data_IF_815717962744
#
_entry.id   IF_815717962744
#
_cell.length_a   1.000
_cell.length_b   1.000
_cell.length_c   1.000
_cell.angle_alpha   90.00
_cell.angle_beta   90.00
_cell.angle_gamma   90.00
#
_symmetry.space_group_name_H-M   'P 1'
#
loop_
_entity.id
_entity.type
_entity.pdbx_description
1 polymer ?
#
# COMPACT_ATOMS: atom_id res chain seq x y z
N UNK A 1 26.25 22.10 -18.06
CA UNK A 1 27.42 22.92 -18.74
C UNK A 1 26.75 23.29 -20.11
N UNK A 2 27.18 24.92 -20.20
CA UNK A 2 26.33 25.70 -21.54
C UNK A 2 27.65 25.16 -22.83
N UNK A 3 26.90 24.74 -23.89
CA UNK A 3 27.50 24.70 -25.30
C UNK A 3 27.05 25.99 -25.86
N UNK A 4 28.26 27.02 -26.27
CA UNK A 4 27.99 28.16 -26.81
C UNK A 4 28.08 27.83 -28.18
N UNK A 5 26.66 28.16 -29.25
CA UNK A 5 26.47 28.07 -31.04
C UNK A 5 27.51 29.30 -31.05
N UNK A 6 28.58 29.38 -31.86
CA UNK A 6 29.19 30.41 -32.61
C UNK A 6 28.33 30.11 -34.10
N UNK A 7 27.64 31.01 -33.87
CA UNK A 7 27.18 31.86 -35.05
C UNK A 7 28.18 33.16 -35.68
N UNK A 8 28.26 32.32 -37.02
CA UNK A 8 29.22 33.39 -37.63
C UNK A 8 28.50 35.07 -37.91
N UNK A 9 29.08 36.10 -37.81
CA UNK A 9 29.18 37.23 -37.79
C UNK A 9 29.79 37.75 -39.37
N UNK A 10 29.59 36.68 -40.24
CA UNK A 10 29.69 37.64 -41.61
C UNK A 10 29.09 37.70 -42.68
N UNK A 11 27.45 37.36 -42.36
CA UNK A 11 26.75 37.89 -43.02
C UNK A 11 25.64 39.01 -42.78
N UNK A 12 25.85 39.42 -41.73
CA UNK A 12 24.99 40.85 -40.96
C UNK A 12 26.22 42.33 -41.66
N UNK A 13 27.31 42.18 -41.94
CA UNK A 13 27.77 43.17 -41.67
C UNK A 13 27.55 43.95 -43.29
N UNK A 14 26.84 42.90 -44.42
CA UNK A 14 26.30 43.84 -45.70
C UNK A 14 25.13 44.81 -45.78
N UNK A 15 24.78 43.95 -44.56
CA UNK A 15 22.96 44.77 -44.80
C UNK A 15 23.19 45.54 -43.80
N UNK A 16 23.65 45.64 -42.52
CA UNK A 16 23.87 46.94 -41.91
C UNK A 16 24.66 48.15 -42.46
N UNK A 17 25.86 48.23 -43.00
CA UNK A 17 26.46 48.87 -44.00
C UNK A 17 25.33 49.86 -45.09
N UNK A 18 24.52 49.15 -45.93
CA UNK A 18 23.61 49.37 -46.72
C UNK A 18 22.29 50.25 -45.58
N UNK A 19 21.96 49.81 -44.54
CA UNK A 19 20.81 50.35 -43.70
C UNK A 19 20.96 51.56 -43.28
N UNK A 20 22.41 51.47 -42.76
CA UNK A 20 23.43 52.85 -41.98
C UNK A 20 23.02 53.98 -42.80
N UNK A 21 23.37 53.69 -44.09
CA UNK A 21 23.71 54.76 -45.20
C UNK A 21 22.42 55.40 -45.53
N UNK A 22 21.22 54.57 -45.81
CA UNK A 22 20.01 54.78 -45.98
C UNK A 22 18.96 55.47 -44.49
N UNK A 23 19.30 54.97 -43.63
CA UNK A 23 18.70 55.80 -42.20
C UNK A 23 19.43 57.43 -42.26
N UNK A 24 20.89 57.57 -42.48
CA UNK A 24 21.27 58.90 -42.55
C UNK A 24 21.29 59.74 -44.06
N UNK A 25 20.74 59.14 -44.79
CA UNK A 25 19.82 60.01 -45.75
C UNK A 25 18.41 60.31 -45.66
N UNK A 26 17.65 59.22 -45.38
CA UNK A 26 16.77 59.34 -44.45
C UNK A 26 16.24 60.45 -44.08
N UNK A 27 17.35 60.75 -42.38
CA UNK A 27 17.20 61.34 -41.59
C UNK A 27 17.44 63.00 -42.13
N UNK A 28 18.27 63.56 -42.89
CA UNK A 28 18.71 64.41 -43.48
C UNK A 28 17.51 65.13 -44.70
N UNK A 29 16.63 64.28 -45.14
CA UNK A 29 15.52 64.67 -46.14
C UNK A 29 14.28 64.82 -44.93
N UNK A 30 14.37 63.72 -43.85
CA UNK A 30 13.19 64.91 -42.39
C UNK A 30 14.02 65.93 -42.07
N UNK A 31 15.06 66.58 -41.89
CA UNK A 31 15.46 67.40 -41.32
C UNK A 31 15.09 68.71 -42.30
N UNK A 32 14.88 68.22 -43.69
CA UNK A 32 14.30 69.75 -44.77
C UNK A 32 16.17 70.34 -45.47
N UNK A 33 17.07 69.42 -45.04
CA UNK A 33 18.09 69.76 -45.46
C UNK A 33 18.56 69.18 -47.34
N UNK A 34 18.76 69.99 -48.14
CA UNK A 34 18.71 69.62 -49.87
C UNK A 34 20.30 68.78 -49.73
N UNK A 35 19.94 67.76 -50.53
CA UNK A 35 20.94 66.39 -50.89
C UNK A 35 21.62 66.81 -51.50
N UNK A 36 22.98 67.32 -51.73
CA UNK A 36 24.20 67.33 -52.07
C UNK A 36 24.48 65.80 -52.72
N UNK A 37 24.09 65.84 -54.06
CA UNK A 37 24.62 64.83 -54.61
C UNK A 37 25.77 64.91 -55.20
N UNK A 38 27.06 64.72 -54.28
CA UNK A 38 28.60 64.88 -55.01
C UNK A 38 28.51 63.84 -55.66
N UNK A 39 29.58 64.15 -56.53
CA UNK A 39 29.86 62.77 -57.75
C UNK A 39 30.37 61.31 -56.93
N UNK A 40 29.84 60.38 -56.44
CA UNK A 40 29.78 58.84 -56.07
C UNK A 40 29.81 58.16 -56.84
N UNK A 41 30.71 57.66 -57.42
CA UNK A 41 30.51 56.52 -58.42
C UNK A 41 30.13 55.54 -57.25
N UNK A 42 28.76 55.49 -57.87
CA UNK A 42 28.31 53.88 -57.77
C UNK A 42 29.11 52.80 -58.13
N UNK A 43 29.73 51.89 -56.82
CA UNK A 43 29.94 50.92 -57.68
C UNK A 43 29.56 49.88 -58.64
N UNK A 44 29.91 49.52 -60.11
CA UNK A 44 29.43 48.75 -60.75
C UNK A 44 28.07 47.91 -60.35
N UNK A 45 26.99 47.91 -60.90
CA UNK A 45 26.42 47.17 -60.33
C UNK A 45 26.19 45.81 -61.00
N UNK A 46 26.86 44.59 -60.58
CA UNK A 46 27.17 43.53 -60.66
C UNK A 46 26.43 42.22 -60.51
N UNK A 47 25.33 42.65 -61.76
CA UNK A 47 23.74 41.73 -61.82
C UNK A 47 24.11 40.30 -61.76
N UNK A 48 25.29 39.64 -62.12
CA UNK A 48 25.91 38.61 -62.20
C UNK A 48 26.10 38.00 -60.78
N UNK A 49 26.73 38.52 -59.76
CA UNK A 49 27.60 38.56 -58.24
C UNK A 49 26.10 38.25 -57.45
N UNK A 50 24.96 39.35 -58.02
CA UNK A 50 23.55 39.52 -57.08
C UNK A 50 23.11 38.06 -57.55
N UNK A 51 22.89 37.74 -58.59
CA UNK A 51 21.70 36.44 -58.61
C UNK A 51 22.36 35.14 -59.03
N UNK A 52 23.56 35.21 -58.54
CA UNK A 52 24.70 34.05 -57.92
C UNK A 52 24.57 33.69 -56.38
N UNK A 53 24.06 35.02 -56.04
CA UNK A 53 24.14 35.18 -54.31
C UNK A 53 22.84 34.73 -53.86
N UNK A 54 21.74 35.09 -55.00
CA UNK A 54 20.36 34.76 -54.87
C UNK A 54 20.04 33.17 -54.72
N UNK A 55 20.98 32.71 -56.10
CA UNK A 55 20.87 31.21 -56.22
C UNK A 55 21.48 30.04 -55.38
N UNK A 56 22.43 31.04 -54.50
CA UNK A 56 22.57 29.94 -53.55
C UNK A 56 22.06 30.04 -52.35
N UNK A 57 21.79 31.39 -52.07
CA UNK A 57 20.67 31.34 -51.19
C UNK A 57 19.45 30.58 -51.13
N UNK A 58 18.53 30.58 -52.37
CA UNK A 58 17.81 29.51 -52.66
C UNK A 58 17.81 28.10 -52.55
N UNK A 59 19.15 27.56 -53.14
CA UNK A 59 19.66 26.50 -53.00
C UNK A 59 19.90 26.20 -51.60
N UNK A 60 20.51 27.18 -50.92
CA UNK A 60 20.75 26.82 -49.45
C UNK A 60 19.35 26.68 -48.37
N UNK A 61 18.43 27.16 -48.64
CA UNK A 61 16.92 27.60 -48.25
C UNK A 61 16.19 25.63 -48.39
N UNK A 62 16.70 25.29 -49.61
CA UNK A 62 15.80 24.15 -50.60
C UNK A 62 16.56 22.85 -49.70
N UNK A 63 18.35 23.00 -49.89
CA UNK A 63 19.42 21.62 -48.78
C UNK A 63 17.96 21.65 -47.26
N UNK A 64 17.76 22.96 -46.71
CA UNK A 64 17.02 23.12 -44.75
C UNK A 64 15.81 22.38 -45.29
N UNK A 65 15.33 22.89 -46.14
CA UNK A 65 14.01 21.62 -46.33
C UNK A 65 13.77 20.42 -46.07
N UNK A 66 14.79 19.72 -47.23
CA UNK A 66 15.09 18.51 -47.24
C UNK A 66 16.01 17.67 -46.54
N UNK A 67 16.60 18.50 -45.56
CA UNK A 67 17.05 17.76 -43.76
C UNK A 67 16.19 17.03 -43.56
N UNK A 68 15.28 16.17 -44.57
CA UNK A 68 14.26 14.48 -43.45
C UNK A 68 15.43 14.09 -42.67
N UNK A 69 15.21 14.44 -41.33
CA UNK A 69 16.10 13.63 -40.09
C UNK A 69 16.40 12.52 -40.46
N UNK A 70 17.09 11.60 -41.19
CA UNK A 70 17.65 10.21 -41.67
C UNK A 70 18.13 10.04 -40.36
N UNK A 71 16.94 9.65 -39.46
CA UNK A 71 17.50 8.80 -37.90
C UNK A 71 18.12 7.60 -38.94
N UNK A 72 19.29 7.11 -37.81
CA UNK A 72 20.48 6.06 -38.43
C UNK A 72 19.28 4.42 -38.14
N UNK A 73 19.69 3.74 -39.21
CA UNK A 73 18.54 2.26 -39.09
C UNK A 73 18.81 2.01 -37.82
N UNK A 74 19.99 2.09 -37.24
CA UNK A 74 20.38 1.43 -35.68
C UNK A 74 19.08 2.06 -34.28
N UNK A 75 18.85 3.68 -34.49
CA UNK A 75 17.87 4.45 -33.23
C UNK A 75 16.37 3.92 -34.12
N UNK A 76 16.34 3.20 -35.00
CA UNK A 76 14.62 2.88 -35.40
C UNK A 76 14.53 1.10 -34.85
N UNK A 77 15.72 0.88 -34.94
CA UNK A 77 15.81 -0.78 -33.96
C UNK A 77 15.47 -0.63 -32.23
N UNK A 78 16.33 0.73 -31.75
CA UNK A 78 16.01 0.78 -30.35
C UNK A 78 14.61 0.93 -30.13
N UNK A 79 13.98 1.92 -30.73
CA UNK A 79 12.76 2.74 -30.66
C UNK A 79 11.91 1.60 -30.88
N UNK A 80 12.21 0.66 -32.15
CA UNK A 80 11.08 -0.59 -31.88
C UNK A 80 11.30 -1.16 -30.41
N UNK A 81 12.31 -1.70 -30.15
CA UNK A 81 11.97 -2.63 -29.09
C UNK A 81 11.89 -1.90 -27.67
N UNK A 82 11.84 -0.52 -27.77
CA UNK A 82 11.46 0.16 -26.53
C UNK A 82 9.52 -0.17 -26.61
N UNK A 83 9.49 -0.21 -27.75
CA UNK A 83 7.53 -0.11 -27.85
C UNK A 83 7.30 -1.45 -27.45
N UNK A 84 8.12 -2.70 -28.28
CA UNK A 84 7.99 -3.94 -27.73
C UNK A 84 7.85 -4.22 -26.59
N UNK A 85 9.00 -3.53 -25.81
CA UNK A 85 8.94 -3.90 -23.93
C UNK A 85 8.02 -2.92 -23.67
N UNK A 86 7.35 -1.73 -24.35
CA UNK A 86 6.35 -0.74 -22.95
C UNK A 86 4.96 -2.01 -23.26
N UNK A 87 4.81 -2.35 -24.55
CA UNK A 87 3.56 -3.74 -24.98
C UNK A 87 3.66 -4.58 -23.92
N UNK A 88 4.56 -4.99 -23.98
CA UNK A 88 4.92 -6.36 -23.16
C UNK A 88 4.92 -6.11 -21.84
N UNK A 89 4.75 -4.67 -21.11
CA UNK A 89 4.74 -4.44 -19.97
C UNK A 89 3.54 -4.19 -19.64
N UNK A 90 2.74 -3.48 -20.57
CA UNK A 90 1.38 -2.88 -20.36
C UNK A 90 0.51 -4.09 -20.50
N UNK A 91 0.83 -5.06 -21.25
CA UNK A 91 0.40 -6.26 -21.19
C UNK A 91 0.23 -7.16 -20.13
N UNK A 92 1.47 -7.46 -19.54
CA UNK A 92 1.54 -8.32 -17.98
C UNK A 92 0.75 -7.49 -16.74
N UNK A 93 1.36 -6.17 -17.20
CA UNK A 93 0.58 -5.62 -16.22
C UNK A 93 -0.95 -5.70 -16.41
N UNK A 94 -1.42 -5.65 -17.57
CA UNK A 94 -3.10 -6.00 -18.04
C UNK A 94 -3.37 -7.14 -17.54
N UNK A 95 -2.66 -8.23 -17.47
CA UNK A 95 -3.01 -9.78 -17.53
C UNK A 95 -2.90 -10.00 -15.93
N UNK A 96 -1.94 -9.68 -15.25
CA UNK A 96 -2.15 -9.52 -13.97
C UNK A 96 -3.32 -8.70 -13.01
N UNK A 97 -3.59 -7.55 -13.82
CA UNK A 97 -4.71 -6.75 -12.95
C UNK A 97 -6.09 -7.32 -13.38
N UNK A 98 -6.60 -8.14 -14.52
CA UNK A 98 -7.70 -8.55 -14.73
C UNK A 98 -7.48 -10.29 -14.17
N UNK A 99 -6.38 -11.14 -13.80
CA UNK A 99 -6.71 -12.09 -12.72
C UNK A 99 -6.85 -11.72 -11.58
N UNK A 100 -6.67 -10.81 -11.31
CA UNK A 100 -7.28 -10.21 -9.67
C UNK A 100 -8.68 -9.79 -9.81
N UNK A 101 -9.26 -9.22 -10.79
CA UNK A 101 -10.48 -8.78 -10.92
C UNK A 101 -11.72 -10.01 -10.99
N UNK A 102 -11.24 -11.04 -11.23
CA UNK A 102 -12.04 -12.41 -11.50
C UNK A 102 -11.88 -13.23 -9.86
N UNK A 103 -11.43 -12.79 -8.98
CA UNK A 103 -11.07 -13.61 -8.12
C UNK A 103 -12.48 -13.88 -7.45
N UNK A 104 -13.25 -15.04 -7.46
CA UNK A 104 -14.44 -15.38 -6.13
C UNK A 104 -13.48 -15.88 -5.04
N UNK A 105 -13.84 -15.15 -4.10
CA UNK A 105 -13.57 -15.18 -2.89
C UNK A 105 -14.71 -16.07 -1.67
N UNK A 106 -13.93 -17.30 -0.82
CA UNK A 106 -15.12 -17.50 -0.03
C UNK A 106 -14.68 -17.36 1.35
N UNK A 107 -15.69 -17.12 2.24
CA UNK A 107 -16.09 -16.51 3.06
C UNK A 107 -16.70 -17.90 4.41
N UNK A 108 -15.91 -17.92 5.59
CA UNK A 108 -16.13 -18.84 6.54
C UNK A 108 -16.14 -18.33 7.85
N UNK A 109 -17.42 -18.51 8.59
CA UNK A 109 -18.05 -17.65 9.79
C UNK A 109 -18.28 -18.94 10.82
N UNK A 110 -17.40 -18.87 12.06
CA UNK A 110 -17.52 -19.09 13.19
C UNK A 110 -18.71 -17.99 13.69
N UNK A 111 -19.89 -18.64 13.77
CA UNK A 111 -20.82 -17.77 14.90
C UNK A 111 -20.44 -17.91 16.09
N UNK A 112 -21.29 -16.87 17.30
CA UNK A 112 -20.77 -17.13 18.87
C UNK A 112 -21.02 -18.56 19.41
N UNK A 113 -20.13 -18.66 19.65
CA UNK A 113 -20.76 -20.26 20.97
C UNK A 113 -19.38 -21.51 20.07
N UNK A 114 -19.38 -21.40 18.64
CA UNK A 114 -18.57 -21.99 18.08
C UNK A 114 -17.27 -21.92 17.70
N UNK A 115 -16.29 -23.02 17.66
CA UNK A 115 -14.86 -22.87 16.90
C UNK A 115 -15.03 -23.72 15.49
N UNK A 116 -14.08 -23.40 14.71
CA UNK A 116 -14.23 -24.26 13.55
C UNK A 116 -13.05 -24.26 13.11
N UNK A 117 -12.53 -25.45 12.67
CA UNK A 117 -11.18 -25.58 12.07
C UNK A 117 -11.51 -25.96 10.39
N UNK A 118 -10.69 -24.88 9.59
CA UNK A 118 -10.34 -24.19 8.05
C UNK A 118 -9.22 -24.71 7.40
N UNK A 119 -9.40 -25.64 6.65
CA UNK A 119 -8.08 -26.60 6.16
C UNK A 119 -8.47 -26.08 4.31
N UNK A 120 -6.86 -25.08 4.66
CA UNK A 120 -6.79 -23.94 3.07
C UNK A 120 -5.98 -24.93 1.74
N UNK A 121 -6.05 -24.88 0.90
CA UNK A 121 -6.02 -25.29 -0.19
C UNK A 121 -4.57 -25.74 -0.35
N UNK A 122 -3.65 -24.92 0.42
CA UNK A 122 -1.91 -24.95 0.24
C UNK A 122 -1.52 -26.08 1.95
N UNK A 123 -3.15 -26.63 2.23
CA UNK A 123 -1.85 -27.60 3.24
C UNK A 123 -2.20 -26.54 5.16
N UNK A 124 -2.64 -25.70 4.66
CA UNK A 124 -2.77 -24.67 6.44
C UNK A 124 -3.74 -24.64 6.95
N UNK A 125 -3.68 -24.88 8.03
CA UNK A 125 -4.91 -25.16 9.02
C UNK A 125 -4.79 -23.87 9.77
N UNK A 126 -5.99 -23.42 10.28
CA UNK A 126 -7.04 -21.96 10.97
C UNK A 126 -7.39 -22.52 11.29
N UNK A 127 -7.34 -22.32 12.84
CA UNK A 127 -8.81 -22.05 13.84
C UNK A 127 -9.72 -21.12 13.99
N UNK A 128 -10.62 -21.01 13.52
CA UNK A 128 -11.25 -19.49 13.99
C UNK A 128 -12.37 -19.78 15.63
N UNK A 129 -11.61 -18.88 16.37
CA UNK A 129 -12.83 -18.70 17.30
C UNK A 129 -14.18 -18.03 17.48
N UNK A 130 -14.91 -17.59 17.96
CA UNK A 130 -16.08 -17.81 18.39
C UNK A 130 -16.53 -16.38 17.66
N UNK A 131 -17.55 -16.00 16.98
CA UNK A 131 -17.61 -14.31 16.36
C UNK A 131 -16.22 -14.24 15.59
N UNK A 132 -16.25 -15.31 14.18
CA UNK A 132 -14.90 -14.88 13.96
C UNK A 132 -14.96 -15.22 12.31
N UNK A 133 -14.50 -14.78 11.36
CA UNK A 133 -14.74 -14.61 10.07
C UNK A 133 -13.27 -14.22 9.24
N UNK A 134 -13.16 -15.46 7.89
CA UNK A 134 -12.34 -16.19 7.42
C UNK A 134 -12.72 -15.77 5.74
N UNK A 135 -12.21 -14.75 5.08
CA UNK A 135 -12.35 -14.93 3.62
C UNK A 135 -11.13 -14.95 2.93
N UNK A 136 -11.04 -15.96 2.25
CA UNK A 136 -9.82 -16.29 0.70
C UNK A 136 -10.25 -16.66 0.03
N UNK A 137 -9.22 -16.25 -1.35
CA UNK A 137 -10.03 -16.43 -2.63
C UNK A 137 -10.10 -18.30 -2.85
N UNK A 138 -11.13 -18.49 -3.76
CA UNK A 138 -11.43 -19.83 -4.06
C UNK A 138 -10.21 -20.47 -4.71
N UNK A 139 -9.43 -19.74 -5.51
CA UNK A 139 -8.06 -20.16 -6.22
C UNK A 139 -7.18 -19.62 -5.56
N UNK A 140 -6.99 -20.27 -4.15
CA UNK A 140 -5.89 -20.62 -3.21
C UNK A 140 -5.27 -20.49 -3.38
N UNK A 141 -3.40 -20.17 -3.11
CA UNK A 141 -2.07 -20.59 -3.74
C UNK A 141 -1.77 -20.93 -5.13
N UNK A 142 -2.59 -20.31 -5.95
CA UNK A 142 -2.61 -20.53 -7.15
C UNK A 142 -1.94 -19.13 -7.81
N UNK A 143 -2.26 -18.21 -7.17
CA UNK A 143 -2.18 -16.93 -7.87
C UNK A 143 -1.77 -16.12 -6.27
N UNK A 144 -2.62 -16.22 -5.15
CA UNK A 144 -1.86 -15.51 -3.96
C UNK A 144 -1.92 -16.31 -2.60
N UNK A 145 -1.99 -16.55 -1.67
CA UNK A 145 -1.96 -16.65 -0.32
C UNK A 145 -2.21 -16.11 0.68
N UNK A 146 -3.27 -14.52 0.63
CA UNK A 146 -3.55 -14.00 0.79
C UNK A 146 -5.19 -13.81 1.38
N UNK A 147 -5.18 -14.03 3.05
CA UNK A 147 -6.41 -14.44 3.52
C UNK A 147 -6.74 -12.99 4.49
N UNK A 148 -8.34 -12.53 4.68
CA UNK A 148 -8.70 -11.72 5.61
C UNK A 148 -9.46 -12.17 7.01
N UNK A 149 -8.78 -11.66 7.99
CA UNK A 149 -9.29 -12.24 9.54
C UNK A 149 -9.96 -10.66 9.69
N UNK A 150 -11.34 -11.47 10.40
CA UNK A 150 -11.78 -10.23 11.16
C UNK A 150 -12.55 -11.36 12.19
N UNK A 151 -12.65 -10.75 14.15
CA UNK A 151 -12.40 -12.05 15.28
C UNK A 151 -11.22 -12.59 15.69
N UNK A 152 -10.79 -13.61 15.63
CA UNK A 152 -9.65 -14.62 16.44
C UNK A 152 -9.58 -15.52 16.00
N UNK A 153 -8.51 -15.82 15.00
CA UNK A 153 -7.74 -16.99 14.52
C UNK A 153 -6.53 -17.60 14.97
N UNK A 154 -6.14 -18.99 14.70
CA UNK A 154 -4.88 -19.58 15.63
C UNK A 154 -4.61 -19.98 14.13
N UNK A 155 -3.65 -19.65 13.18
CA UNK A 155 -2.80 -20.18 12.16
C UNK A 155 -1.87 -21.47 12.22
N UNK A 156 -1.76 -22.39 11.68
CA UNK A 156 -0.61 -22.85 11.17
C UNK A 156 -0.24 -23.35 9.89
N UNK A 157 0.81 -22.50 9.68
CA UNK A 157 0.66 -22.27 7.80
C UNK A 157 2.23 -23.21 7.36
N UNK A 158 1.56 -23.55 6.53
CA UNK A 158 2.00 -24.50 5.28
C UNK A 158 3.44 -24.01 4.72
N UNK A 159 4.90 -24.36 5.55
CA UNK A 159 6.02 -23.96 5.02
C UNK A 159 6.34 -23.27 3.30
N UNK A 160 6.02 -22.20 2.85
CA UNK A 160 6.53 -22.24 1.74
C UNK A 160 7.35 -20.47 1.32
N UNK A 161 8.50 -20.66 1.02
CA UNK A 161 9.87 -19.54 1.28
C UNK A 161 9.43 -18.67 0.09
N UNK A 162 8.52 -19.11 -1.20
CA UNK A 162 8.74 -18.49 -2.33
C UNK A 162 7.46 -18.27 -2.50
N UNK A 163 6.34 -18.37 -2.01
CA UNK A 163 5.21 -17.76 -1.71
C UNK A 163 4.68 -17.34 -0.39
N UNK A 164 4.86 -16.27 0.06
CA UNK A 164 4.37 -16.09 1.30
C UNK A 164 3.01 -16.01 1.52
N UNK A 165 2.64 -16.29 2.69
CA UNK A 165 0.97 -16.10 3.43
C UNK A 165 0.94 -14.87 3.68
N UNK A 166 0.23 -14.53 3.59
CA UNK A 166 -0.56 -12.83 4.11
C UNK A 166 -1.90 -12.98 4.75
N UNK A 167 -1.90 -12.61 6.17
CA UNK A 167 -3.22 -12.13 7.03
C UNK A 167 -3.27 -10.60 6.79
N UNK A 168 -4.89 -10.44 6.00
CA UNK A 168 -5.06 -8.87 6.69
C UNK A 168 -5.69 -8.90 7.36
N UNK A 169 -5.73 -7.77 8.63
CA UNK A 169 -7.06 -7.83 9.68
C UNK A 169 -7.08 -6.54 9.82
N UNK A 170 -7.65 -5.54 9.15
CA UNK A 170 -7.92 -4.52 8.91
C UNK A 170 -7.18 -3.97 8.64
N UNK A 171 -6.48 -2.87 9.47
CA UNK A 171 -5.27 -1.89 8.87
C UNK A 171 -3.12 -2.76 9.36
N UNK A 172 -3.89 -3.99 9.53
CA UNK A 172 -2.47 -4.66 10.11
C UNK A 172 -2.54 -5.89 8.79
N UNK A 173 -1.15 -5.74 8.51
CA UNK A 173 -0.70 -6.85 7.52
C UNK A 173 0.28 -7.49 8.32
N UNK A 174 0.04 -8.71 7.86
CA UNK A 174 1.12 -10.21 8.78
C UNK A 174 1.68 -11.06 7.41
N UNK A 175 2.58 -11.15 7.23
CA UNK A 175 3.44 -12.05 6.75
C UNK A 175 4.48 -13.28 7.16
N UNK A 176 4.37 -14.17 6.80
CA UNK A 176 4.72 -15.46 6.88
C UNK A 176 5.30 -16.18 5.83
N UNK A 177 6.53 -17.04 6.31
CA UNK A 177 6.53 -18.49 5.11
C UNK A 177 6.19 -19.65 5.74
N UNK A 178 6.36 -20.07 6.71
CA UNK A 178 6.11 -21.39 7.82
C UNK A 178 6.06 -20.99 9.31
N UNK A 179 4.77 -20.40 9.78
CA UNK A 179 4.61 -20.02 11.73
C UNK A 179 3.37 -20.09 11.96
N UNK A 180 3.67 -20.82 13.31
CA UNK A 180 2.58 -20.85 14.00
C UNK A 180 2.37 -19.32 14.87
N UNK A 181 0.75 -18.93 15.10
CA UNK A 181 0.62 -17.83 15.60
C UNK A 181 -0.63 -17.37 15.99
N UNK A 182 -1.30 -16.31 16.54
CA UNK A 182 -2.47 -16.03 17.17
C UNK A 182 -2.58 -15.10 16.78
N UNK A 183 -4.11 -14.72 16.32
CA UNK A 183 -4.31 -12.99 15.66
C UNK A 183 -5.97 -12.69 16.33
N UNK A 184 -5.77 -11.85 17.16
CA UNK A 184 -7.25 -11.42 17.81
C UNK A 184 -7.49 -10.28 16.80
N UNK A 185 -8.34 -9.85 16.40
CA UNK A 185 -8.83 -9.25 15.84
C UNK A 185 -10.01 -8.08 15.55
N UNK A 186 -10.75 -8.35 16.85
CA UNK A 186 -12.64 -8.37 16.33
C UNK A 186 -12.74 -6.64 16.27
N UNK A 187 -13.61 -6.32 15.41
CA UNK A 187 -13.86 -4.82 14.96
C UNK A 187 -13.90 -4.08 16.35
N UNK A 188 -14.89 -4.81 17.88
CA UNK A 188 -15.05 -4.26 18.85
C UNK A 188 -14.09 -3.72 19.72
N UNK A 189 -13.08 -4.38 19.29
CA UNK A 189 -12.09 -4.41 20.20
C UNK A 189 -10.84 -3.07 20.07
N UNK A 190 -10.30 -2.76 21.27
CA UNK A 190 -9.95 -1.42 21.25
C UNK A 190 -8.00 -1.38 20.74
N UNK A 191 -7.51 -2.74 20.31
CA UNK A 191 -6.40 -4.01 19.93
C UNK A 191 -6.48 -5.03 18.76
N UNK A 192 -5.60 -4.88 18.07
CA UNK A 192 -4.95 -6.10 17.78
C UNK A 192 -4.05 -6.52 18.22
N UNK A 193 -3.89 -7.89 18.20
CA UNK A 193 -2.42 -8.52 19.03
C UNK A 193 -2.67 -9.71 17.97
N UNK A 194 -1.10 -9.74 17.80
CA UNK A 194 -0.47 -10.76 17.02
C UNK A 194 0.44 -11.52 17.98
N UNK A 195 0.67 -12.59 18.11
CA UNK A 195 1.38 -13.67 19.24
C UNK A 195 2.14 -14.74 18.67
N UNK A 196 2.98 -14.74 18.16
CA UNK A 196 4.13 -15.63 17.38
C UNK A 196 4.63 -16.78 18.57
N UNK A 197 4.17 -17.71 18.53
CA UNK A 197 4.56 -19.34 19.18
C UNK A 197 5.91 -19.68 18.52
N UNK A 198 5.81 -19.94 17.05
CA UNK A 198 7.00 -20.85 16.05
C UNK A 198 7.15 -20.28 14.96
N UNK A 199 8.67 -20.07 14.65
CA UNK A 199 8.75 -18.86 13.51
C UNK A 199 9.23 -17.69 12.89
N UNK A 200 8.71 -17.24 12.08
CA UNK A 200 8.93 -15.77 12.24
C UNK A 200 7.42 -14.99 11.17
N UNK A 201 7.43 -13.62 12.20
CA UNK A 201 6.43 -13.04 11.41
C UNK A 201 7.57 -11.50 11.07
N UNK A 202 7.08 -10.95 9.83
CA UNK A 202 6.58 -9.30 9.45
C UNK A 202 5.55 -8.93 9.49
N UNK A 203 5.54 -7.77 10.14
CA UNK A 203 4.08 -6.91 10.43
C UNK A 203 4.23 -6.10 10.24
N UNK A 204 3.42 -5.17 9.64
CA UNK A 204 3.11 -3.69 9.36
C UNK A 204 1.71 -2.94 9.23
N UNK A 205 1.68 -2.55 8.54
CA UNK A 205 0.40 -1.49 8.15
C UNK A 205 0.22 -1.76 6.70
N UNK A 206 -1.06 -2.09 6.26
CA UNK A 206 -1.52 -2.27 5.10
C UNK A 206 -1.34 -1.49 4.22
N UNK A 207 -1.32 0.34 4.34
CA UNK A 207 -0.87 0.71 3.31
C UNK A 207 0.22 2.09 3.50
N UNK A 208 1.35 0.99 4.44
CA UNK A 208 2.22 2.63 4.74
C UNK A 208 3.66 1.51 3.78
N UNK A 209 4.50 2.45 3.51
CA UNK A 209 5.88 2.26 2.91
C UNK A 209 6.86 2.04 3.58
N UNK A 210 6.33 1.97 4.98
CA UNK A 210 7.53 2.07 6.07
C UNK A 210 7.92 -0.10 5.81
N UNK A 211 8.99 -0.27 6.47
CA UNK A 211 9.21 -1.64 6.58
C UNK A 211 8.64 -2.18 7.33
N UNK A 212 8.42 -3.11 7.16
CA UNK A 212 7.60 -4.32 7.89
C UNK A 212 8.40 -5.03 9.20
N UNK A 213 8.18 -4.89 10.34
CA UNK A 213 8.75 -5.14 11.73
C UNK A 213 8.95 -6.63 11.33
N UNK A 214 10.25 -7.34 12.09
CA UNK A 214 10.11 -8.81 12.54
C UNK A 214 9.95 -8.80 13.69
N UNK A 215 8.83 -10.08 14.18
CA UNK A 215 8.85 -10.84 15.37
C UNK A 215 9.69 -11.94 15.35
N UNK A 216 9.84 -12.30 16.66
CA UNK A 216 10.45 -13.59 17.06
C UNK A 216 9.42 -14.39 17.73
N UNK A 217 9.72 -15.39 18.15
CA UNK A 217 8.74 -16.44 18.69
C UNK A 217 8.74 -16.06 20.42
N UNK A 218 7.84 -16.33 21.50
CA UNK A 218 7.73 -15.27 21.96
C UNK A 218 7.40 -13.90 22.17
N UNK A 219 7.14 -13.35 21.08
CA UNK A 219 6.71 -11.85 21.43
C UNK A 219 5.75 -11.61 20.81
N UNK A 220 4.38 -10.63 21.48
CA UNK A 220 2.77 -10.34 21.17
C UNK A 220 3.43 -8.94 20.20
N UNK A 221 2.51 -8.31 19.32
CA UNK A 221 2.85 -7.40 18.98
C UNK A 221 1.30 -6.34 18.98
N UNK A 222 0.78 -5.76 19.17
CA UNK A 222 -0.06 -5.00 19.69
C UNK A 222 -0.07 -3.38 19.43
N UNK A 223 -1.14 -3.78 17.91
CA UNK A 223 -1.76 -2.92 17.09
C UNK A 223 -3.01 -2.30 18.06
N UNK A 224 -2.36 -0.68 18.73
CA UNK A 224 -3.24 0.51 18.80
C UNK A 224 -4.23 1.22 17.86
N UNK A 225 -5.74 0.86 17.39
CA UNK A 225 -6.40 0.98 16.34
C UNK A 225 -6.51 2.43 16.33
N UNK A 226 -6.86 3.16 17.82
CA UNK A 226 -6.79 4.53 18.08
C UNK A 226 -5.34 5.41 17.48
N UNK A 227 -4.32 4.97 17.64
CA UNK A 227 -2.98 5.90 17.72
C UNK A 227 -2.22 5.74 16.20
N UNK A 228 -3.16 4.58 15.86
CA UNK A 228 -2.51 4.01 14.43
C UNK A 228 -1.00 3.28 14.47
N UNK A 229 -0.09 2.34 16.08
CA UNK A 229 1.06 2.01 16.76
C UNK A 229 0.89 1.05 16.63
N UNK A 230 1.82 0.34 16.31
CA UNK A 230 2.56 -1.03 16.38
C UNK A 230 3.59 -1.29 17.62
N UNK A 231 3.12 -1.71 18.51
CA UNK A 231 4.38 -2.47 19.49
C UNK A 231 4.31 -3.71 20.08
N UNK A 232 6.15 -4.18 19.62
CA UNK A 232 6.06 -5.41 20.08
C UNK A 232 7.13 -5.38 21.11
N UNK A 233 6.87 -6.84 22.16
CA UNK A 233 6.97 -6.87 23.07
C UNK A 233 7.61 -8.65 23.46
N UNK A 234 8.36 -8.62 24.26
CA UNK A 234 8.77 -9.96 24.57
C UNK A 234 7.16 -10.63 25.85
N UNK A 235 6.57 -11.64 25.08
CA UNK A 235 5.27 -11.56 26.20
C UNK A 235 5.37 -12.95 26.79
N UNK A 236 5.60 -13.47 28.35
CA UNK A 236 6.13 -14.13 29.00
C UNK A 236 4.74 -15.45 29.23
N UNK A 237 3.79 -14.76 28.39
CA UNK A 237 1.97 -15.54 28.45
C UNK A 237 1.85 -15.94 27.18
N UNK A 238 2.65 -15.70 25.94
CA UNK A 238 2.37 -16.08 24.48
C UNK A 238 1.56 -17.37 24.65
N UNK A 239 1.79 -18.34 25.28
CA UNK A 239 1.23 -19.74 24.89
C UNK A 239 -0.30 -19.39 25.23
N UNK A 240 -0.39 -18.54 26.30
CA UNK A 240 -2.11 -18.10 26.60
C UNK A 240 -2.77 -18.12 25.30
N UNK A 241 -2.56 -17.21 24.48
CA UNK A 241 -2.77 -16.77 23.33
C UNK A 241 -3.83 -17.55 22.76
N UNK A 242 -3.15 -19.17 22.52
CA UNK A 242 -3.91 -19.83 22.04
C UNK A 242 -4.42 -20.93 22.98
N UNK A 243 -4.36 -21.01 24.13
CA UNK A 243 -5.49 -21.80 25.12
C UNK A 243 -6.69 -22.04 24.74
N UNK A 244 -7.33 -20.95 23.83
CA UNK A 244 -8.92 -21.21 23.41
C UNK A 244 -8.96 -22.46 22.68
N UNK A 245 -8.30 -23.18 21.98
CA UNK A 245 -8.15 -23.78 21.23
C UNK A 245 -8.51 -25.11 21.88
N UNK A 246 -8.17 -25.42 23.41
CA UNK A 246 -8.20 -26.41 24.43
C UNK A 246 -9.60 -26.03 25.19
N UNK A 247 -10.36 -25.19 24.84
CA UNK A 247 -11.20 -24.19 25.94
C UNK A 247 -11.01 -24.21 27.33
N UNK A 248 -9.60 -23.58 27.31
CA UNK A 248 -9.24 -22.43 28.44
C UNK A 248 -9.52 -21.21 28.10
N UNK A 249 -10.06 -20.66 29.14
CA UNK A 249 -10.60 -19.22 29.71
C UNK A 249 -9.13 -18.69 30.07
N UNK A 250 -8.03 -17.61 29.89
CA UNK A 250 -7.12 -17.50 31.08
C UNK A 250 -7.85 -15.24 30.65
N UNK A 251 -7.27 -14.83 31.63
CA UNK A 251 -7.40 -13.61 31.92
C UNK A 251 -6.53 -13.15 32.69
N UNK A 252 -5.28 -12.39 31.96
CA UNK A 252 -4.25 -11.73 32.96
C UNK A 252 -4.51 -9.88 32.94
N UNK A 253 -5.07 -9.57 34.17
CA UNK A 253 -5.06 -8.40 34.44
C UNK A 253 -6.14 -7.71 33.09
N UNK A 254 -7.10 -8.64 32.76
CA UNK A 254 -8.16 -8.02 31.78
C UNK A 254 -9.34 -7.33 33.07
N UNK A 255 -9.55 -6.50 31.77
CA UNK A 255 -10.88 -5.22 32.98
C UNK A 255 -11.99 -6.32 32.52
N UNK A 256 -13.20 -5.93 33.06
CA UNK A 256 -14.36 -6.55 33.63
C UNK A 256 -15.13 -6.91 31.76
N UNK A 257 -14.85 -5.27 31.67
CA UNK A 257 -15.45 -4.99 30.14
C UNK A 257 -14.79 -6.35 29.20
N UNK A 258 -13.28 -6.98 29.15
CA UNK A 258 -12.58 -7.89 27.96
C UNK A 258 -13.26 -8.95 29.00
N UNK A 259 -13.65 -9.28 29.93
CA UNK A 259 -13.85 -10.73 30.29
C UNK A 259 -15.07 -10.75 29.77
N UNK A 260 -16.47 -10.09 30.07
CA UNK A 260 -17.90 -10.04 29.71
C UNK A 260 -17.92 -10.12 28.09
N UNK A 261 -16.67 -9.50 27.39
CA UNK A 261 -17.10 -9.66 26.01
C UNK A 261 -16.73 -10.79 25.52
N UNK A 262 -15.21 -11.67 26.22
CA UNK A 262 -15.28 -12.77 25.97
C UNK A 262 -16.22 -13.80 26.09
N UNK A 263 -16.38 -13.76 27.17
CA UNK A 263 -18.17 -14.47 27.71
C UNK A 263 -18.86 -14.85 26.88
N UNK A 264 -19.15 -13.38 26.01
CA UNK A 264 -20.17 -13.27 25.54
C UNK A 264 -20.67 -13.93 24.32
N UNK A 265 -19.19 -13.92 23.18
CA UNK A 265 -19.11 -14.67 22.19
C UNK A 265 -18.36 -15.87 22.41
N UNK A 266 -17.91 -16.48 23.93
CA UNK A 266 -17.52 -17.82 24.02
C UNK A 266 -18.65 -18.70 24.26
N UNK A 267 -19.66 -18.33 24.72
CA UNK A 267 -20.84 -18.67 25.47
C UNK A 267 -22.33 -18.10 24.86
N UNK A 268 -21.88 -17.60 23.42
CA UNK A 268 -23.41 -17.26 23.08
C UNK A 268 -24.31 -16.35 23.71
N UNK A 269 -24.10 -15.60 24.18
CA UNK A 269 -25.00 -14.69 25.44
C UNK A 269 -24.56 -13.39 26.04
N UNK A 270 -25.79 -12.68 26.08
CA UNK A 270 -25.33 -10.88 26.40
C UNK A 270 -25.31 -10.46 27.78
N UNK A 271 -24.39 -10.06 28.42
CA UNK A 271 -24.22 -10.00 29.48
C UNK A 271 -24.40 -8.16 29.71
N UNK A 272 -25.17 -7.41 30.09
CA UNK A 272 -25.36 -6.24 30.52
C UNK A 272 -24.97 -5.33 31.76
N UNK A 273 -24.13 -4.36 32.27
CA UNK A 273 -23.57 -4.23 33.28
C UNK A 273 -24.42 -2.94 33.68
N UNK A 274 -25.08 -3.16 35.37
CA UNK A 274 -26.30 -2.32 35.83
C UNK A 274 -25.14 -1.54 36.30
N UNK A 275 -23.89 -1.71 37.14
CA UNK A 275 -23.46 -0.53 38.20
C UNK A 275 -22.20 -0.19 36.89
N UNK A 276 -21.57 1.16 36.89
CA UNK A 276 -20.57 1.60 36.24
C UNK A 276 -19.50 1.19 37.42
N UNK A 277 -19.68 1.20 38.76
CA UNK A 277 -18.85 1.12 39.48
C UNK A 277 -18.13 0.21 39.73
N UNK A 278 -18.48 -1.16 39.00
CA UNK A 278 -18.01 -2.52 39.43
C UNK A 278 -16.94 -2.68 37.90
N UNK A 279 -16.78 -1.30 36.89
CA UNK A 279 -16.08 -1.48 35.59
C UNK A 279 -14.87 -1.43 35.56
N UNK A 280 -14.83 -1.30 36.80
CA UNK A 280 -13.29 -0.76 37.44
C UNK A 280 -12.47 -2.06 37.75
N UNK A 281 -13.28 -3.06 37.83
CA UNK A 281 -12.80 -4.22 38.06
C UNK A 281 -11.44 -4.90 37.19
N UNK A 282 -10.43 -5.70 37.45
CA UNK A 282 -9.81 -6.43 36.95
C UNK A 282 -9.59 -8.03 37.02
N UNK A 283 -9.48 -8.69 36.41
CA UNK A 283 -9.11 -10.66 36.81
C UNK A 283 -8.11 -10.58 36.02
N UNK A 284 -7.93 -11.69 36.71
CA UNK A 284 -6.38 -12.62 36.65
C UNK A 284 -6.87 -14.15 37.09
N UNK A 285 -7.08 -15.23 36.31
CA UNK A 285 -7.63 -16.42 36.52
C UNK A 285 -7.37 -17.19 35.39
N UNK A 286 -7.56 -18.35 35.60
CA UNK A 286 -7.52 -19.41 34.24
C UNK A 286 -8.60 -20.68 34.92
N UNK A 287 -9.81 -20.85 33.79
CA UNK A 287 -10.47 -21.84 34.02
C UNK A 287 -11.03 -22.69 32.68
N UNK A 288 -11.90 -23.70 32.36
CA UNK A 288 -12.25 -24.65 31.98
C UNK A 288 -13.15 -23.72 31.02
N UNK A 289 -13.54 -23.42 29.81
CA UNK A 289 -14.72 -22.37 29.61
C UNK A 289 -15.89 -23.78 29.08
N UNK A 290 -15.73 -24.79 29.72
CA UNK A 290 -17.04 -25.97 29.45
C UNK A 290 -18.71 -25.54 29.83
N UNK A 291 -18.41 -24.45 31.13
CA UNK A 291 -19.66 -24.13 32.08
C UNK A 291 -19.63 -23.30 32.44
N UNK A 292 -20.56 -22.42 31.76
CA UNK A 292 -20.80 -20.91 32.33
C UNK A 292 -20.98 -20.41 33.40
N UNK A 293 -22.13 -21.23 34.27
CA UNK A 293 -22.41 -21.40 35.55
C UNK A 293 -20.96 -21.05 36.38
N UNK A 294 -20.15 -22.13 36.53
CA UNK A 294 -18.75 -22.68 36.79
C UNK A 294 -17.97 -21.13 36.83
N UNK A 295 -17.75 -20.44 35.84
CA UNK A 295 -16.92 -19.44 35.16
C UNK A 295 -17.35 -18.38 35.83
N UNK A 296 -18.67 -17.89 36.10
CA UNK A 296 -19.40 -16.62 36.89
C UNK A 296 -19.09 -17.11 38.10
N UNK A 297 -19.33 -18.41 38.99
CA UNK A 297 -18.96 -18.67 40.11
C UNK A 297 -17.86 -18.16 40.36
N UNK A 298 -16.50 -18.47 39.69
CA UNK A 298 -15.23 -17.74 39.63
C UNK A 298 -14.78 -16.64 40.13
N UNK A 299 -15.55 -15.89 39.01
CA UNK A 299 -15.85 -14.83 38.99
C UNK A 299 -15.92 -13.46 39.97
N UNK A 300 -17.47 -14.23 40.85
CA UNK A 300 -17.88 -13.95 41.92
C UNK A 300 -16.98 -14.46 43.03
N UNK A 301 -16.39 -15.20 43.17
CA UNK A 301 -15.52 -15.41 44.53
C UNK A 301 -13.92 -14.50 44.94
N UNK A 302 -13.90 -14.24 43.23
CA UNK A 302 -12.49 -13.04 42.91
C UNK A 302 -12.73 -11.75 43.46
N UNK A 303 -14.09 -11.08 43.03
CA UNK A 303 -14.82 -9.80 43.14
C UNK A 303 -16.21 -9.77 43.57
N UNK A 304 -16.45 -8.60 44.52
CA UNK A 304 -17.31 -8.49 44.80
C UNK A 304 -18.98 -8.33 43.91
N UNK A 305 -18.95 -8.70 42.52
CA UNK A 305 -20.06 -8.70 41.73
C UNK A 305 -21.19 -9.80 41.98
N UNK A 306 -22.41 -9.59 40.96
CA UNK A 306 -23.20 -10.30 41.38
C UNK A 306 -24.12 -10.75 39.76
N UNK A 307 -24.16 -11.32 39.71
CA UNK A 307 -24.79 -12.04 38.16
C UNK A 307 -26.16 -12.45 38.14
N UNK A 308 -26.94 -12.23 37.43
CA UNK A 308 -28.61 -12.60 37.55
C UNK A 308 -28.69 -12.90 36.40
N UNK A 309 -29.16 -14.17 36.19
CA UNK A 309 -29.99 -14.91 34.55
C UNK A 309 -31.07 -14.06 34.53
N UNK A 310 -31.52 -13.42 33.17
CA UNK A 310 -32.47 -12.56 33.00
C UNK A 310 -33.51 -13.34 31.91
N UNK A 311 -32.99 -13.90 31.34
CA UNK A 311 -33.07 -15.10 30.48
C UNK A 311 -32.42 -16.10 29.74
N UNK A 312 -32.85 -17.51 29.01
CA UNK A 312 -32.11 -18.38 28.52
C UNK A 312 -30.43 -17.89 28.07
N UNK A 313 -30.70 -16.49 27.63
CA UNK A 313 -29.25 -16.04 27.02
C UNK A 313 -28.37 -14.84 27.09
N UNK A 314 -29.51 -14.42 28.51
CA UNK A 314 -29.04 -12.86 29.14
C UNK A 314 -29.00 -13.14 30.54
N UNK A 315 -27.84 -12.29 30.96
CA UNK A 315 -27.76 -12.02 31.93
C UNK A 315 -27.17 -10.63 32.45
N UNK A 316 -27.51 -9.95 33.83
CA UNK A 316 -27.15 -8.73 34.14
C UNK A 316 -25.99 -8.98 35.20
N UNK A 317 -25.06 -8.29 35.65
CA UNK A 317 -24.17 -7.80 36.20
C UNK A 317 -24.00 -6.26 37.00
N UNK A 318 -24.42 -6.55 38.43
CA UNK A 318 -24.54 -5.50 39.29
C UNK A 318 -23.29 -5.77 40.44
#
# INVERSE_FOLDING_TARGET
>A
MKSKKKHTNQDFEVVDGIGKYMDDDIQRIIEGKQLELGDRELPPFDEYRIYKNIQAAVMREEKRKNRRIRMPLFFKWTVACAIVLLVIGVGYNFYQSHNEANLVYREVCAVRGEKLLVLLPDGSRVWLNADSKLTYPEQFAKYNRNVTLEGEAYFEIAENKKSPFQVLAKNVKIQVTGTCFNVKAYTSDKVIKTTLDEGSINIGHVQSRRPMQQMLPGQTAVYEKRSNVIKIKTDRYHDDASSWKSNRLIFRNASLKEVLTTLSRHFDIEITVKNEKIASFTYDFVCKGNDLNYVLEVMQSITPVSFKKISEYTYTVE
#
